data_IF_404917600303
#
_entry.id   IF_404917600303
#
_cell.length_a   1.000
_cell.length_b   1.000
_cell.length_c   1.000
_cell.angle_alpha   90.00
_cell.angle_beta   90.00
_cell.angle_gamma   90.00
#
_symmetry.space_group_name_H-M   'P 1'
#
loop_
_entity.id
_entity.type
_entity.pdbx_description
1 polymer ?
#
# COMPACT_ATOMS: atom_id res chain seq x y z
N UNK A 1 12.18 5.23 9.48
CA UNK A 1 11.40 3.56 10.03
C UNK A 1 12.19 2.84 11.02
N UNK A 2 11.65 3.03 12.17
CA UNK A 2 12.36 1.90 13.12
C UNK A 2 11.69 0.37 12.69
N UNK A 3 12.42 -0.74 13.10
CA UNK A 3 11.90 -1.50 13.38
C UNK A 3 11.07 -2.02 14.95
N UNK A 4 10.28 -2.94 15.17
CA UNK A 4 9.70 -2.85 16.32
C UNK A 4 9.38 -4.31 16.33
N UNK A 5 10.02 -4.86 17.96
CA UNK A 5 10.09 -6.09 18.43
C UNK A 5 8.86 -6.41 19.28
N UNK A 6 8.67 -7.36 20.08
CA UNK A 6 7.51 -7.86 20.68
C UNK A 6 8.05 -8.51 21.71
N UNK A 7 7.10 -8.40 22.89
CA UNK A 7 7.50 -9.60 23.91
C UNK A 7 7.39 -10.69 23.50
N UNK A 8 8.10 -11.48 24.01
CA UNK A 8 7.93 -13.24 23.47
C UNK A 8 6.85 -14.12 24.54
N UNK A 9 5.72 -13.41 24.28
CA UNK A 9 3.84 -13.89 25.51
C UNK A 9 3.67 -14.69 24.16
N UNK A 10 3.88 -15.48 23.09
CA UNK A 10 3.66 -16.66 22.72
C UNK A 10 4.27 -17.19 21.65
N UNK A 11 4.47 -18.49 21.29
CA UNK A 11 5.62 -18.95 20.43
C UNK A 11 5.81 -17.85 19.03
N UNK A 12 4.80 -18.14 18.55
CA UNK A 12 4.49 -16.92 17.33
C UNK A 12 5.01 -15.70 16.83
N UNK A 13 5.22 -14.68 18.25
CA UNK A 13 5.96 -14.18 18.35
C UNK A 13 7.03 -13.64 18.73
N UNK A 14 7.46 -14.34 19.22
CA UNK A 14 8.89 -14.94 19.55
C UNK A 14 10.25 -14.01 18.59
N UNK A 15 9.49 -14.41 17.36
CA UNK A 15 10.54 -13.91 15.81
C UNK A 15 9.80 -12.90 15.45
N UNK A 16 9.25 -12.19 16.14
CA UNK A 16 7.92 -11.27 15.24
C UNK A 16 8.41 -9.69 14.97
N UNK A 17 8.74 -9.49 13.92
CA UNK A 17 9.55 -8.19 14.22
C UNK A 17 8.14 -7.47 13.12
N UNK A 18 7.92 -5.94 13.36
CA UNK A 18 7.37 -5.48 12.81
C UNK A 18 7.81 -3.97 12.29
N UNK A 19 7.44 -3.24 11.17
CA UNK A 19 7.85 -1.71 10.80
C UNK A 19 7.30 -1.09 11.63
N UNK A 20 7.84 0.00 12.31
CA UNK A 20 7.25 1.19 12.87
C UNK A 20 6.55 2.30 11.78
N UNK A 21 5.10 2.68 11.88
CA UNK A 21 4.39 3.27 11.17
C UNK A 21 3.92 4.08 11.79
N UNK A 22 4.57 5.09 12.77
CA UNK A 22 4.40 6.33 13.90
C UNK A 22 4.09 7.35 12.89
N UNK A 23 5.12 7.55 12.13
CA UNK A 23 4.74 8.59 10.84
C UNK A 23 4.13 8.91 9.52
N UNK A 24 3.27 7.65 9.77
CA UNK A 24 2.33 7.60 8.50
C UNK A 24 0.84 8.37 9.09
N UNK A 25 -0.18 8.86 8.01
CA UNK A 25 -0.91 8.75 8.23
C UNK A 25 -2.31 7.77 8.83
N UNK A 26 -2.76 8.19 9.84
CA UNK A 26 -3.74 7.02 10.40
C UNK A 26 -4.60 6.78 9.91
N UNK A 27 -5.40 7.87 9.40
CA UNK A 27 -6.78 7.95 8.88
C UNK A 27 -7.06 7.09 7.00
N UNK A 28 -8.03 7.71 6.62
CA UNK A 28 -8.91 6.82 5.27
C UNK A 28 -7.90 7.21 4.52
N UNK A 29 -7.90 6.24 3.06
CA UNK A 29 -7.16 6.96 2.27
C UNK A 29 -7.76 8.12 1.11
N UNK A 30 -7.28 8.73 0.57
CA UNK A 30 -7.72 9.65 -0.43
C UNK A 30 -9.24 9.02 -1.28
N UNK A 31 -10.58 9.34 -1.42
CA UNK A 31 -11.25 8.85 -2.08
C UNK A 31 -11.57 8.52 -3.53
N UNK A 32 -10.66 9.91 -4.08
CA UNK A 32 -11.00 10.38 -5.67
C UNK A 32 -9.91 9.64 -6.21
N UNK A 33 -8.72 9.08 -5.11
CA UNK A 33 -7.63 8.42 -6.19
C UNK A 33 -7.62 6.50 -5.19
N UNK A 34 -8.71 6.09 -4.68
CA UNK A 34 -8.91 4.82 -4.61
C UNK A 34 -9.34 3.95 -5.56
N UNK A 35 -9.73 3.08 -5.38
CA UNK A 35 -9.94 1.58 -6.68
C UNK A 35 -10.33 0.41 -5.61
N UNK A 36 -11.30 -0.10 -6.45
CA UNK A 36 -11.73 -1.42 -5.90
C UNK A 36 -10.55 -2.16 -6.74
N UNK A 37 -9.41 -3.23 -5.75
CA UNK A 37 -8.96 -4.01 -6.62
C UNK A 37 -9.35 -5.70 -6.79
N UNK A 38 -10.03 -6.05 -8.22
CA UNK A 38 -9.92 -7.78 -7.73
C UNK A 38 -8.89 -8.55 -7.98
N UNK A 39 -9.07 -9.83 -7.16
CA UNK A 39 -7.59 -10.39 -6.61
C UNK A 39 -7.82 -11.43 -8.11
N UNK A 40 -7.20 -11.99 -8.67
CA UNK A 40 -7.06 -13.44 -9.69
C UNK A 40 -7.31 -14.72 -8.75
N UNK A 41 -6.30 -14.48 -7.80
CA UNK A 41 -6.35 -15.49 -6.62
C UNK A 41 -5.29 -16.17 -7.68
N UNK A 42 -4.00 -16.31 -8.42
CA UNK A 42 -3.05 -17.01 -9.34
C UNK A 42 -4.30 -17.79 -10.57
N UNK A 43 -5.20 -17.22 -10.58
CA UNK A 43 -5.84 -17.69 -11.81
C UNK A 43 -5.24 -17.04 -13.20
N UNK A 44 -5.23 -17.78 -14.24
CA UNK A 44 -4.62 -17.23 -15.76
C UNK A 44 -6.10 -16.79 -16.15
N UNK A 45 -6.29 -16.20 -17.58
CA UNK A 45 -7.45 -15.98 -18.19
C UNK A 45 -8.43 -16.84 -18.59
N UNK A 46 -7.68 -18.38 -18.41
CA UNK A 46 -8.91 -19.51 -18.98
C UNK A 46 -9.07 -20.17 -17.53
N UNK A 47 -9.41 -19.21 -15.74
CA UNK A 47 -9.80 -19.91 -15.11
C UNK A 47 -8.82 -20.78 -14.18
N UNK A 48 -8.13 -21.48 -15.07
CA UNK A 48 -6.70 -22.48 -14.82
C UNK A 48 -5.37 -21.79 -13.49
N UNK A 49 -5.04 -22.87 -12.69
CA UNK A 49 -4.00 -22.17 -11.56
C UNK A 49 -3.00 -21.54 -12.29
N UNK A 50 -2.44 -20.64 -12.64
CA UNK A 50 -1.30 -20.00 -13.70
C UNK A 50 0.05 -19.94 -12.52
N UNK A 51 -0.55 -19.09 -11.75
CA UNK A 51 0.50 -19.43 -10.10
C UNK A 51 -0.14 -19.99 -8.86
N UNK A 52 0.96 -21.04 -8.26
CA UNK A 52 0.52 -21.37 -7.22
C UNK A 52 1.12 -20.80 -5.83
N UNK A 53 0.55 -20.71 -4.91
CA UNK A 53 0.53 -20.43 -3.56
C UNK A 53 0.04 -18.84 -3.56
N UNK A 54 -1.24 -18.36 -4.77
CA UNK A 54 -1.47 -16.94 -4.17
C UNK A 54 -3.07 -17.19 -4.06
N UNK A 55 -3.15 -16.25 -3.19
CA UNK A 55 -4.76 -16.70 -2.42
C UNK A 55 -5.31 -16.17 -1.37
N UNK A 56 -6.52 -15.96 -0.57
CA UNK A 56 -6.45 -15.84 0.62
C UNK A 56 -6.09 -14.46 1.10
N UNK A 57 -5.36 -13.94 0.70
CA UNK A 57 -5.38 -12.23 1.50
C UNK A 57 -6.41 -11.02 1.44
N UNK A 58 -6.28 -10.72 2.44
CA UNK A 58 -7.00 -9.58 3.19
C UNK A 58 -7.51 -8.68 1.84
N UNK A 59 -8.33 -8.45 2.03
CA UNK A 59 -9.26 -7.45 0.83
C UNK A 59 -8.76 -6.02 0.30
N UNK A 60 -7.60 -5.87 -0.73
CA UNK A 60 -7.03 -4.39 -0.47
C UNK A 60 -7.56 -3.47 -1.78
N UNK A 61 -7.52 -2.50 -1.35
CA UNK A 61 -7.79 -0.53 -2.45
C UNK A 61 -6.49 -0.66 -3.30
N UNK A 62 -7.02 -0.54 -4.60
CA UNK A 62 -5.72 -0.02 -5.32
C UNK A 62 -5.83 1.73 -5.21
N UNK A 63 -4.41 2.12 -5.46
CA UNK A 63 -4.12 3.09 -4.98
C UNK A 63 -3.84 3.95 -6.32
N UNK A 64 -4.38 5.00 -7.19
CA UNK A 64 -3.55 5.60 -8.27
C UNK A 64 -2.12 6.70 -7.90
N UNK A 65 -1.28 6.18 -8.70
CA UNK A 65 0.18 6.23 -8.84
C UNK A 65 0.53 7.34 -10.21
N UNK A 66 0.75 8.43 -10.35
CA UNK A 66 1.28 8.81 -11.22
C UNK A 66 3.34 8.49 -11.40
N UNK A 67 3.31 7.18 -12.35
CA UNK A 67 4.32 6.69 -12.77
C UNK A 67 5.05 7.61 -13.70
N UNK A 68 3.94 8.36 -14.60
CA UNK A 68 4.87 8.71 -15.60
C UNK A 68 5.35 10.44 -15.71
N UNK A 69 4.62 11.06 -14.60
CA UNK A 69 5.51 12.70 -14.21
C UNK A 69 5.69 13.20 -15.08
N UNK A 70 5.29 13.50 -16.67
CA UNK A 70 5.21 14.08 -17.65
C UNK A 70 5.23 15.51 -17.22
N UNK A 71 4.91 15.95 -16.13
CA UNK A 71 4.28 17.56 -15.69
C UNK A 71 5.51 17.95 -14.81
N UNK A 72 6.43 18.97 -15.57
CA UNK A 72 7.46 19.95 -14.78
C UNK A 72 6.70 20.74 -13.86
N UNK A 73 6.47 20.37 -13.06
CA UNK A 73 5.51 21.57 -12.05
C UNK A 73 6.25 21.03 -10.73
N UNK A 74 6.34 22.15 -9.69
CA UNK A 74 6.48 21.60 -7.95
C UNK A 74 5.00 21.55 -7.07
N UNK A 75 5.78 20.09 -6.46
CA UNK A 75 4.50 19.28 -6.41
C UNK A 75 4.81 19.52 -4.90
N UNK A 76 3.77 19.63 -3.95
CA UNK A 76 3.65 19.74 -2.32
C UNK A 76 3.71 18.57 -1.70
N UNK A 77 4.03 17.83 -0.49
CA UNK A 77 3.70 16.54 -0.32
C UNK A 77 2.98 16.83 1.09
N UNK A 78 1.59 16.45 0.55
CA UNK A 78 0.73 16.53 1.61
C UNK A 78 0.76 15.89 2.59
N UNK A 79 1.10 14.63 2.20
CA UNK A 79 1.03 13.32 3.40
C UNK A 79 1.74 11.91 3.22
N UNK A 80 2.18 11.32 3.86
CA UNK A 80 2.72 10.23 3.63
C UNK A 80 1.58 9.11 4.64
N UNK A 81 1.25 8.15 3.17
CA UNK A 81 0.02 7.16 3.59
C UNK A 81 0.79 5.36 3.27
N UNK A 82 -0.01 4.39 4.27
CA UNK A 82 0.65 2.89 4.04
C UNK A 82 -0.30 2.52 2.82
N UNK A 83 0.67 2.21 1.70
CA UNK A 83 0.01 1.73 0.65
C UNK A 83 -0.03 -0.11 0.55
N UNK A 84 -0.99 -1.02 0.49
CA UNK A 84 -0.79 -2.44 0.92
C UNK A 84 -0.61 -2.84 -0.06
N UNK A 85 -0.37 -2.39 -1.55
CA UNK A 85 -0.18 -3.24 -2.95
C UNK A 85 1.20 -3.13 -3.25
N UNK A 86 2.13 -2.34 -2.36
CA UNK A 86 3.36 -1.97 -2.47
C UNK A 86 4.53 -1.96 -0.90
N UNK A 87 5.44 -1.53 -1.33
CA UNK A 87 6.76 -2.41 -0.08
C UNK A 87 7.01 -0.36 -0.01
N UNK A 88 6.80 -0.07 -0.63
CA UNK A 88 6.97 1.66 -1.21
C UNK A 88 5.80 2.29 -0.56
N UNK A 89 6.39 3.59 0.56
CA UNK A 89 5.22 4.11 1.58
C UNK A 89 4.98 5.22 0.76
N UNK A 90 5.79 5.93 -0.05
CA UNK A 90 5.40 7.32 -0.55
C UNK A 90 4.56 7.67 -1.57
N UNK A 91 3.79 8.85 -1.10
CA UNK A 91 2.58 9.65 -1.94
C UNK A 91 3.00 10.99 -2.06
N UNK A 92 2.98 11.35 -3.38
CA UNK A 92 3.21 12.81 -3.82
C UNK A 92 1.80 13.49 -4.74
N UNK A 93 1.52 14.12 -4.36
CA UNK A 93 0.32 14.75 -4.71
C UNK A 93 0.39 16.17 -5.82
N UNK A 94 0.53 15.71 -6.76
CA UNK A 94 0.25 16.70 -8.20
C UNK A 94 -0.45 18.14 -7.81
N UNK A 95 -0.08 19.21 -7.40
CA UNK A 95 -0.78 20.36 -6.87
C UNK A 95 -2.32 20.68 -7.20
N UNK A 96 -2.99 20.84 -5.86
CA UNK A 96 -4.27 21.67 -6.06
C UNK A 96 -3.65 23.00 -6.95
N UNK A 97 -3.73 23.37 -8.23
CA UNK A 97 -4.03 24.35 -8.88
C UNK A 97 -5.60 24.51 -7.96
N UNK A 98 -5.68 25.33 -6.92
CA UNK A 98 -7.22 26.31 -6.39
C UNK A 98 -7.55 27.35 -7.93
N UNK A 99 -7.95 27.95 -8.36
CA UNK A 99 -8.57 29.14 -8.78
C UNK A 99 -8.28 29.95 -7.70
#
# INVERSE_FOLDING_TARGET
>A
MALKTYNPTSPGRRALVLIDRSELHKGRPEKSLTEGLTKSGGRGAGGRIAVRFRGGGAKTLYRKIDFKRRKFATATVERLEYDPNRTAKRRCSPNRSSP
#
